data_IF_125609682635
#
_entry.id   IF_125609682635
#
_cell.length_a   1.000
_cell.length_b   1.000
_cell.length_c   1.000
_cell.angle_alpha   90.00
_cell.angle_beta   90.00
_cell.angle_gamma   90.00
#
_symmetry.space_group_name_H-M   'P 1'
#
loop_
_entity.id
_entity.type
_entity.pdbx_description
1 polymer ?
#
# COMPACT_ATOMS: atom_id res chain seq x y z
N UNK A 1 3.90 13.65 -26.53
CA UNK A 1 2.58 13.93 -25.79
C UNK A 1 2.98 12.59 -24.71
N UNK A 2 2.52 11.73 -25.53
CA UNK A 2 2.03 10.53 -24.94
C UNK A 2 3.55 9.96 -24.15
N UNK A 3 5.13 10.37 -24.17
CA UNK A 3 5.80 10.25 -23.64
C UNK A 3 5.90 10.85 -22.35
N UNK A 4 5.67 12.17 -22.01
CA UNK A 4 5.18 13.22 -21.59
C UNK A 4 4.70 12.38 -20.13
N UNK A 5 3.03 12.07 -20.70
CA UNK A 5 2.35 10.96 -20.38
C UNK A 5 2.67 10.07 -18.89
N UNK A 6 3.52 8.98 -20.08
CA UNK A 6 3.85 8.00 -19.40
C UNK A 6 5.10 8.09 -18.25
N UNK A 7 6.16 9.18 -18.61
CA UNK A 7 6.89 9.51 -17.85
C UNK A 7 6.47 10.02 -15.85
N UNK A 8 5.15 11.09 -16.23
CA UNK A 8 4.55 11.64 -14.93
C UNK A 8 3.57 10.35 -14.02
N UNK A 9 2.83 9.87 -15.37
CA UNK A 9 2.33 8.84 -14.23
C UNK A 9 3.16 7.34 -13.85
N UNK A 10 3.94 6.73 -14.91
CA UNK A 10 5.52 6.00 -14.30
C UNK A 10 6.37 6.32 -13.55
N UNK A 11 6.70 7.56 -13.54
CA UNK A 11 7.59 8.34 -11.97
C UNK A 11 6.72 8.40 -10.97
N UNK A 12 5.21 8.06 -11.06
CA UNK A 12 4.48 8.32 -9.67
C UNK A 12 3.79 7.75 -8.99
N UNK A 13 3.77 6.34 -10.14
CA UNK A 13 2.94 5.54 -9.47
C UNK A 13 3.95 4.34 -8.45
N UNK A 14 4.97 4.31 -9.39
CA UNK A 14 5.83 3.40 -8.45
C UNK A 14 5.61 3.96 -7.39
N UNK A 15 6.21 5.36 -6.52
CA UNK A 15 6.85 5.51 -5.00
C UNK A 15 4.96 5.46 -4.84
N UNK A 16 4.13 5.91 -5.27
CA UNK A 16 2.59 5.64 -4.96
C UNK A 16 2.20 4.51 -3.85
N UNK A 17 2.61 3.33 -4.49
CA UNK A 17 2.51 1.97 -4.32
C UNK A 17 3.27 1.62 -3.10
N UNK A 18 4.25 1.88 -3.28
CA UNK A 18 5.53 1.71 -1.89
C UNK A 18 5.07 2.36 -0.39
N UNK A 19 4.29 3.98 -0.82
CA UNK A 19 3.75 4.71 0.21
C UNK A 19 2.81 4.68 0.64
N UNK A 20 1.76 4.26 0.06
CA UNK A 20 0.45 3.62 0.50
C UNK A 20 0.15 2.27 1.21
N UNK A 21 1.22 1.50 0.45
CA UNK A 21 1.48 0.14 1.42
C UNK A 21 1.93 0.33 2.73
N UNK A 22 3.18 1.15 2.95
CA UNK A 22 3.35 1.77 4.03
C UNK A 22 2.55 2.68 5.41
N UNK A 23 1.62 2.92 4.36
CA UNK A 23 0.49 3.91 4.79
C UNK A 23 -0.36 2.80 5.64
N UNK A 24 -0.78 2.08 5.08
CA UNK A 24 -1.43 0.62 5.28
C UNK A 24 -0.88 0.57 6.40
N UNK A 25 0.39 -0.04 6.55
CA UNK A 25 0.96 -1.48 7.52
C UNK A 25 1.17 -0.46 8.40
N UNK A 26 1.70 0.69 8.56
CA UNK A 26 1.87 1.64 10.17
C UNK A 26 0.85 1.65 11.17
N UNK A 27 -0.23 1.41 10.52
CA UNK A 27 -1.82 1.59 11.22
C UNK A 27 -2.29 0.20 11.42
N UNK A 28 -1.87 -0.57 11.33
CA UNK A 28 -2.48 -2.17 12.09
C UNK A 28 -1.62 -2.45 12.68
N UNK A 29 -2.66 -2.82 14.07
CA UNK A 29 -2.06 -3.92 15.10
C UNK A 29 -1.40 -4.99 14.74
N UNK A 30 -0.64 -5.98 15.25
CA UNK A 30 0.05 -7.10 14.59
C UNK A 30 -1.31 -8.21 15.00
N UNK A 31 -2.00 -8.28 15.34
CA UNK A 31 -3.17 -9.57 15.49
C UNK A 31 -4.22 -9.32 14.15
N UNK A 32 -4.42 -7.99 14.00
CA UNK A 32 -5.10 -7.84 12.32
C UNK A 32 -4.60 -7.56 11.25
N UNK A 33 -2.88 -7.83 11.20
CA UNK A 33 -2.14 -7.72 9.88
C UNK A 33 -2.43 -8.92 9.26
N UNK A 34 -2.43 -9.53 9.11
CA UNK A 34 -2.71 -11.23 8.27
C UNK A 34 -4.28 -10.74 7.70
N UNK A 35 -5.11 -10.76 8.65
CA UNK A 35 -7.05 -10.63 8.22
C UNK A 35 -6.86 -9.37 6.86
N UNK A 36 -6.47 -8.33 7.43
CA UNK A 36 -6.29 -7.16 6.41
C UNK A 36 -5.32 -6.95 5.40
N UNK A 37 -4.44 -7.62 5.55
CA UNK A 37 -3.39 -8.39 4.75
C UNK A 37 -4.35 -8.73 3.27
N UNK A 38 -5.13 -9.63 3.51
CA UNK A 38 -6.18 -10.39 2.67
C UNK A 38 -6.67 -9.92 2.40
N UNK A 39 -7.39 -8.99 2.63
CA UNK A 39 -8.03 -8.01 2.42
C UNK A 39 -7.55 -6.92 1.11
N UNK A 40 -6.72 -6.38 1.48
CA UNK A 40 -5.77 -5.75 0.50
C UNK A 40 -5.42 -6.53 -0.50
N UNK A 41 -5.16 -7.87 -0.44
CA UNK A 41 -5.02 -8.44 -1.55
C UNK A 41 -6.18 -8.84 -2.52
N UNK A 42 -7.25 -9.18 -1.72
CA UNK A 42 -8.50 -9.56 -2.66
C UNK A 42 -9.06 -7.98 -3.10
N UNK A 43 -8.59 -6.80 -2.89
CA UNK A 43 -8.99 -5.62 -3.54
C UNK A 43 -8.39 -5.45 -4.78
N UNK A 44 -7.06 -5.73 -4.61
CA UNK A 44 -6.22 -5.76 -5.91
C UNK A 44 -5.99 -6.58 -6.44
N UNK A 45 -6.86 -7.99 -6.68
CA UNK A 45 -7.00 -8.85 -7.19
C UNK A 45 -8.90 -8.35 -7.96
N UNK A 46 -9.83 -7.94 -7.22
CA UNK A 46 -10.69 -7.07 -8.07
C UNK A 46 -9.75 -6.25 -9.13
N UNK A 47 -9.28 -5.34 -8.97
CA UNK A 47 -8.85 -3.93 -9.39
C UNK A 47 -7.76 -5.11 -10.74
N UNK A 48 -7.32 -5.79 -10.62
CA UNK A 48 -6.56 -6.60 -11.50
C UNK A 48 -7.75 -6.97 -12.64
N UNK A 49 -8.78 -7.56 -12.27
CA UNK A 49 -10.17 -8.13 -13.33
C UNK A 49 -10.54 -7.09 -13.74
N UNK A 50 -10.98 -5.86 -13.16
CA UNK A 50 -11.96 -4.78 -13.78
C UNK A 50 -10.92 -3.82 -14.45
N UNK A 51 -9.70 -3.96 -14.13
CA UNK A 51 -8.66 -2.44 -14.55
C UNK A 51 -8.95 -2.97 -16.08
N UNK A 52 -8.27 -4.21 -16.63
CA UNK A 52 -8.03 -4.17 -18.47
C UNK A 52 -9.79 -4.19 -19.12
N UNK A 53 -10.86 -4.49 -18.14
CA UNK A 53 -12.17 -4.61 -18.70
C UNK A 53 -12.27 -2.92 -18.81
N UNK A 54 -12.17 -2.08 -17.58
CA UNK A 54 -12.64 -0.57 -17.69
C UNK A 54 -11.70 0.29 -18.63
N UNK A 55 -10.41 -0.28 -18.86
CA UNK A 55 -9.43 0.81 -19.50
C UNK A 55 -9.92 0.64 -21.23
N UNK A 56 -10.26 -0.79 -21.87
CA UNK A 56 -10.42 -1.48 -22.83
C UNK A 56 -11.80 -1.00 -23.13
N UNK A 57 -12.71 -0.77 -22.49
CA UNK A 57 -13.94 -0.10 -22.56
C UNK A 57 -13.73 1.63 -22.97
N UNK A 58 -12.85 2.32 -22.08
CA UNK A 58 -12.41 3.85 -21.91
C UNK A 58 -11.87 4.17 -23.68
N UNK A 59 -10.83 3.05 -23.65
CA UNK A 59 -10.11 3.00 -24.83
C UNK A 59 -11.10 2.47 -26.14
N UNK A 60 -11.95 1.91 -26.10
CA UNK A 60 -13.03 2.19 -27.28
C UNK A 60 -13.51 3.31 -27.84
N UNK A 61 -14.19 3.99 -26.34
CA UNK A 61 -14.67 5.24 -26.25
C UNK A 61 -14.20 6.35 -26.93
N UNK A 62 -12.59 6.30 -26.16
CA UNK A 62 -12.75 7.59 -26.85
C UNK A 62 -11.14 7.59 -27.37
N UNK A 63 -10.12 6.44 -27.49
CA UNK A 63 -8.94 5.75 -28.33
C UNK A 63 -7.70 5.82 -26.91
N UNK A 64 -6.93 5.22 -27.90
CA UNK A 64 -5.55 5.10 -27.21
C UNK A 64 -5.64 6.49 -25.86
N UNK A 65 -6.03 7.48 -26.43
CA UNK A 65 -5.53 8.70 -25.17
C UNK A 65 -6.09 7.92 -23.70
N UNK A 66 -7.48 7.48 -23.70
CA UNK A 66 -8.42 7.14 -22.79
C UNK A 66 -7.51 6.44 -21.79
N UNK A 67 -6.52 5.82 -22.15
CA UNK A 67 -5.59 4.62 -21.03
C UNK A 67 -5.19 5.55 -19.95
N UNK A 68 -4.44 6.88 -20.49
CA UNK A 68 -3.75 8.02 -20.01
C UNK A 68 -5.17 9.00 -18.97
N UNK A 69 -5.98 9.35 -19.54
CA UNK A 69 -6.92 10.04 -18.61
C UNK A 69 -7.74 9.14 -17.98
N UNK A 70 -7.54 8.02 -17.89
CA UNK A 70 -8.12 7.24 -16.96
C UNK A 70 -7.11 7.27 -15.36
N UNK A 71 -6.14 7.12 -16.00
CA UNK A 71 -5.00 7.13 -15.00
C UNK A 71 -5.23 8.03 -14.01
N UNK A 72 -4.74 8.92 -14.85
CA UNK A 72 -4.81 10.65 -14.29
C UNK A 72 -6.27 11.08 -13.37
N UNK A 73 -7.48 10.62 -13.52
CA UNK A 73 -8.10 10.48 -13.27
C UNK A 73 -8.24 9.85 -11.94
N UNK A 74 -8.15 8.70 -11.39
CA UNK A 74 -7.81 8.00 -10.61
C UNK A 74 -6.65 8.51 -9.77
N UNK A 75 -5.72 9.00 -10.14
CA UNK A 75 -4.35 10.07 -9.40
C UNK A 75 -4.76 11.08 -8.89
N UNK A 76 -5.97 11.78 -9.60
CA UNK A 76 -6.51 13.06 -9.45
C UNK A 76 -7.46 12.62 -7.89
N UNK A 77 -8.00 11.63 -7.93
CA UNK A 77 -8.80 11.31 -7.05
C UNK A 77 -7.96 10.56 -5.66
N UNK A 78 -7.37 10.25 -5.81
CA UNK A 78 -6.47 9.21 -5.08
C UNK A 78 -5.58 11.07 -4.36
N UNK A 79 -5.09 11.87 -4.90
CA UNK A 79 -4.52 12.97 -4.67
C UNK A 79 -5.06 13.65 -3.26
N UNK A 80 -6.64 13.98 -4.20
CA UNK A 80 -7.51 14.84 -3.43
C UNK A 80 -7.99 14.21 -2.23
N UNK A 81 -8.30 12.74 -1.86
CA UNK A 81 -8.56 12.35 -0.90
C UNK A 81 -7.09 11.94 -0.06
N UNK A 82 -6.08 12.16 -0.60
CA UNK A 82 -4.82 12.16 0.52
C UNK A 82 -4.44 13.44 0.94
N UNK A 83 -4.48 14.44 0.05
CA UNK A 83 -4.94 15.64 0.67
C UNK A 83 -5.87 15.90 2.28
N UNK A 84 -7.39 16.02 1.86
CA UNK A 84 -8.29 16.03 2.31
C UNK A 84 -8.08 15.14 3.90
N UNK A 85 -7.53 13.96 3.84
CA UNK A 85 -7.84 13.29 4.90
C UNK A 85 -5.95 13.72 5.77
N UNK A 86 -4.73 14.01 4.93
CA UNK A 86 -3.94 14.82 5.54
C UNK A 86 -4.16 16.03 6.36
N UNK A 87 -5.22 16.78 6.17
CA UNK A 87 -5.89 17.54 7.26
C UNK A 87 -7.04 17.33 8.22
N UNK A 88 -6.94 15.72 8.07
CA UNK A 88 -8.07 15.62 9.38
C UNK A 88 -7.20 14.70 10.09
N UNK A 89 -6.42 14.10 10.30
CA UNK A 89 -5.68 13.30 11.52
C UNK A 89 -4.02 14.08 11.63
N UNK A 90 -3.64 14.24 12.98
CA UNK A 90 -2.16 14.17 12.49
C UNK A 90 -2.02 12.62 12.38
N UNK A 91 -0.46 13.27 11.73
CA UNK A 91 0.34 11.87 12.26
C UNK A 91 1.06 10.89 12.86
N UNK A 92 0.74 9.66 13.33
CA UNK A 92 1.20 8.99 14.63
C UNK A 92 2.24 9.41 14.96
N UNK A 93 3.43 9.56 16.02
CA UNK A 93 4.54 10.12 16.33
C UNK A 93 5.81 9.34 16.58
N UNK A 94 6.56 9.20 15.95
CA UNK A 94 7.77 8.69 15.75
C UNK A 94 8.28 7.10 16.53
N UNK A 95 7.51 7.06 17.96
CA UNK A 95 7.58 6.87 19.16
C UNK A 95 6.36 5.37 18.99
N UNK A 96 5.30 5.66 18.29
CA UNK A 96 4.16 4.61 17.71
C UNK A 96 4.99 4.38 16.89
N UNK A 97 6.05 4.40 15.68
CA UNK A 97 6.02 3.37 14.87
C UNK A 97 6.68 1.90 15.00
N UNK A 98 6.22 0.97 15.18
CA UNK A 98 6.91 -0.42 14.79
C UNK A 98 8.06 -0.47 14.62
N UNK A 99 8.64 -0.72 15.52
CA UNK A 99 10.75 -1.75 15.05
C UNK A 99 10.80 -1.85 13.59
N UNK A 100 11.16 -1.21 13.17
CA UNK A 100 11.57 -1.80 11.17
C UNK A 100 12.51 -2.79 11.59
N UNK A 101 12.46 -3.86 11.60
CA UNK A 101 13.32 -5.05 11.09
C UNK A 101 14.23 -4.46 9.75
N UNK A 102 15.02 -4.42 9.75
CA UNK A 102 16.18 -4.51 8.87
C UNK A 102 16.18 -5.59 7.72
N UNK A 103 15.49 -5.78 7.08
CA UNK A 103 15.79 -6.77 5.92
C UNK A 103 16.47 -6.60 4.80
N UNK A 104 17.79 -7.51 4.68
CA UNK A 104 18.06 -7.00 3.23
C UNK A 104 17.66 -7.01 1.86
N UNK A 105 17.43 -6.04 1.07
CA UNK A 105 17.29 -5.88 -0.21
C UNK A 105 16.86 -7.32 -1.09
N UNK A 106 18.05 -8.11 -0.56
CA UNK A 106 18.50 -9.46 -1.60
C UNK A 106 17.80 -10.56 -0.62
N UNK A 107 17.27 -10.46 0.52
CA UNK A 107 17.14 -11.67 0.94
C UNK A 107 15.91 -12.52 0.18
N UNK A 108 16.06 -13.76 0.08
CA UNK A 108 14.90 -14.51 -0.49
C UNK A 108 13.58 -14.44 0.08
N UNK A 109 12.44 -14.69 -0.76
CA UNK A 109 10.86 -14.54 -0.22
C UNK A 109 10.96 -15.01 1.18
N UNK A 110 11.33 -16.75 0.71
CA UNK A 110 11.24 -17.63 2.22
C UNK A 110 12.23 -16.84 3.55
N UNK A 111 12.92 -16.08 3.49
CA UNK A 111 13.93 -15.19 4.19
C UNK A 111 13.05 -14.39 4.60
N UNK A 112 12.46 -13.45 4.17
CA UNK A 112 11.39 -11.91 4.47
C UNK A 112 10.39 -12.68 5.18
N UNK A 113 9.82 -13.73 4.86
CA UNK A 113 8.55 -14.23 5.20
C UNK A 113 8.93 -14.95 6.99
N UNK A 114 9.88 -15.94 7.33
CA UNK A 114 10.78 -15.84 8.58
C UNK A 114 10.93 -14.63 9.04
N UNK A 115 11.27 -13.90 8.53
CA UNK A 115 12.02 -12.65 9.49
C UNK A 115 10.83 -11.73 9.81
N UNK A 116 9.74 -12.44 9.39
CA UNK A 116 8.53 -11.14 9.67
C UNK A 116 7.78 -12.17 10.51
N UNK A 117 7.40 -13.84 10.50
CA UNK A 117 7.11 -14.58 11.43
C UNK A 117 8.02 -14.21 13.00
N UNK A 118 9.21 -14.31 13.10
CA UNK A 118 9.77 -14.02 14.28
C UNK A 118 9.62 -12.76 14.77
N UNK A 119 9.39 -11.66 13.90
CA UNK A 119 9.12 -10.13 14.28
C UNK A 119 7.92 -10.46 15.09
N UNK A 120 6.82 -10.95 14.42
CA UNK A 120 5.19 -11.08 15.16
C UNK A 120 5.62 -12.04 16.30
N UNK A 121 6.45 -13.10 16.23
CA UNK A 121 6.08 -13.83 17.66
C UNK A 121 7.18 -13.09 18.88
N UNK A 122 7.91 -12.34 18.44
CA UNK A 122 8.93 -11.30 19.42
C UNK A 122 7.68 -10.22 20.02
N UNK A 123 7.09 -9.37 19.16
CA UNK A 123 6.11 -8.83 19.45
C UNK A 123 5.04 -8.99 20.39
N UNK A 124 4.04 -10.10 19.96
CA UNK A 124 3.45 -11.08 20.84
C UNK A 124 4.15 -11.14 22.06
N UNK A 125 5.08 -12.00 22.04
CA UNK A 125 5.62 -12.06 23.61
C UNK A 125 6.06 -10.79 24.62
N UNK A 126 6.02 -10.07 23.54
CA UNK A 126 6.24 -8.65 24.56
C UNK A 126 5.10 -8.05 25.45
N UNK A 127 4.19 -8.25 24.18
CA UNK A 127 2.64 -7.52 24.71
C UNK A 127 2.54 -8.35 25.91
N UNK A 128 1.99 -9.44 25.69
CA UNK A 128 1.96 -10.77 26.70
C UNK A 128 2.86 -10.71 27.79
N UNK A 129 4.23 -10.19 28.07
CA UNK A 129 5.04 -10.03 29.07
C UNK A 129 4.31 -8.84 29.83
N UNK A 130 3.94 -7.80 28.99
CA UNK A 130 3.28 -6.05 29.78
C UNK A 130 1.97 -6.56 30.31
N UNK A 131 1.27 -7.22 29.82
CA UNK A 131 -0.20 -7.77 31.03
C UNK A 131 0.00 -8.33 32.07
N UNK A 132 1.57 -9.25 32.19
CA UNK A 132 0.97 -10.19 33.52
C UNK A 132 2.18 -8.99 34.45
N UNK A 133 2.37 -8.44 34.09
CA UNK A 133 3.10 -6.86 35.38
C UNK A 133 2.58 -6.28 35.61
N UNK A 134 0.99 -5.67 35.00
CA UNK A 134 -0.25 -5.52 35.98
C UNK A 134 -0.98 -6.31 37.09
#
# INVERSE_FOLDING_TARGET
>A
MLLVSAFIVGGTSNPLYSLLIAHTNDFLDFDDMVSASGGLLFINGIGAIAGPLIVGWVMQAIGAYGFFVLISFLMAGLALYAAYRSTQRAAPTVEEANAYQTVMPTASLLSVEFAQEIAIETAMEEEESQDVDE
#
